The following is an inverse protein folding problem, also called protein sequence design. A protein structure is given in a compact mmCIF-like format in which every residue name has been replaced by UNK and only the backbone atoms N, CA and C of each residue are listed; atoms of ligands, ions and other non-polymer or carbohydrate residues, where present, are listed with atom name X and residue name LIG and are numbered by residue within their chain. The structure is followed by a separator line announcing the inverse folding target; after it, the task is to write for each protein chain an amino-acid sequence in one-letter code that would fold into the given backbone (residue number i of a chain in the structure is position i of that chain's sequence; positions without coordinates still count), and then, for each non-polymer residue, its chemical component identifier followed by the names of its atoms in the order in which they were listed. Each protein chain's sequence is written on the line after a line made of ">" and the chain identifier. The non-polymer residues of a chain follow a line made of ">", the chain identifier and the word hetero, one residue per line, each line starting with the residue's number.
data_IF_933979113715
#
_entry.id   IF_933979113715
#
_cell.length_a   1.000
_cell.length_b   1.000
_cell.length_c   1.000
_cell.angle_alpha   90.00
_cell.angle_beta   90.00
_cell.angle_gamma   90.00
#
_symmetry.space_group_name_H-M   'P 1'
#
loop_
_entity.id
_entity.type
_entity.pdbx_description
1 polymer ?
#
# COMPACT_ATOMS: atom_id res chain seq x y z
N UNK A 1 -5.37 21.70 16.31
CA UNK A 1 -6.04 20.19 15.09
C UNK A 1 -5.01 19.97 14.93
N UNK A 2 -4.30 20.49 14.14
CA UNK A 2 -3.23 20.32 12.75
C UNK A 2 -1.81 20.60 13.40
N UNK A 3 -1.48 20.42 14.84
CA UNK A 3 -0.54 20.17 15.00
C UNK A 3 -0.72 18.31 16.10
N UNK A 4 -1.97 18.07 15.99
CA UNK A 4 -1.91 16.64 16.46
C UNK A 4 -2.71 16.09 15.10
N UNK A 5 -2.52 16.19 14.16
CA UNK A 5 -2.36 15.68 12.88
C UNK A 5 -1.21 15.47 12.31
N UNK A 6 -0.35 16.60 12.54
CA UNK A 6 1.08 16.31 12.27
C UNK A 6 2.24 15.85 13.28
N UNK A 7 1.51 15.74 14.29
CA UNK A 7 2.23 14.16 15.59
C UNK A 7 1.79 13.38 15.18
N UNK A 8 0.55 13.22 14.98
CA UNK A 8 0.00 12.16 14.66
C UNK A 8 0.56 11.28 13.80
N UNK A 9 0.63 12.31 12.12
CA UNK A 9 1.01 11.82 11.27
C UNK A 9 2.83 11.54 11.44
N UNK A 10 3.52 12.10 11.81
CA UNK A 10 5.57 11.92 12.69
C UNK A 10 5.07 10.46 13.24
N UNK A 11 4.36 10.31 13.98
CA UNK A 11 4.00 8.89 14.87
C UNK A 11 4.00 7.74 14.10
N UNK A 12 3.14 7.93 12.87
CA UNK A 12 2.41 6.90 12.08
C UNK A 12 3.58 6.89 11.10
N UNK A 13 4.76 7.91 10.88
CA UNK A 13 5.81 7.58 10.13
C UNK A 13 6.67 6.85 11.22
N UNK A 14 6.99 7.58 11.97
CA UNK A 14 7.69 6.35 13.11
C UNK A 14 7.64 5.35 13.43
N UNK A 15 6.22 4.95 13.13
CA UNK A 15 5.59 3.68 13.50
C UNK A 15 5.75 2.68 12.76
N UNK A 16 5.49 3.26 11.50
CA UNK A 16 6.09 2.59 9.75
C UNK A 16 7.18 2.53 10.00
N UNK A 17 8.35 3.76 10.27
CA UNK A 17 9.57 2.85 9.86
C UNK A 17 10.01 2.09 10.89
N UNK A 18 9.52 1.96 12.05
CA UNK A 18 10.12 0.52 13.22
C UNK A 18 9.22 -0.98 13.04
N UNK A 19 8.03 -0.75 12.25
CA UNK A 19 8.00 -2.00 12.05
C UNK A 19 8.59 -3.22 11.44
N UNK A 20 9.97 -3.10 10.85
CA UNK A 20 11.00 -3.47 10.87
C UNK A 20 11.36 -4.74 12.46
N UNK A 21 10.83 -4.02 13.77
CA UNK A 21 11.31 -4.41 14.63
C UNK A 21 10.82 -4.97 15.69
N UNK A 22 9.49 -5.40 15.03
CA UNK A 22 8.16 -6.18 15.81
C UNK A 22 7.15 -6.82 14.98
N UNK A 23 7.60 -8.04 14.20
CA UNK A 23 6.62 -8.55 13.75
C UNK A 23 5.96 -10.10 14.51
N UNK A 24 6.47 -9.69 15.43
CA UNK A 24 6.13 -11.05 16.48
C UNK A 24 6.32 -10.20 17.65
N UNK A 25 4.71 -10.21 18.14
CA UNK A 25 5.04 -9.48 19.77
C UNK A 25 3.48 -9.35 20.15
N UNK A 26 2.77 -9.65 21.43
CA UNK A 26 1.92 -9.62 22.22
C UNK A 26 1.20 -7.94 22.43
N UNK A 27 -0.04 -7.57 22.50
CA UNK A 27 -0.78 -6.34 22.70
C UNK A 27 0.24 -5.85 23.80
N UNK A 28 0.64 -6.10 24.88
CA UNK A 28 1.51 -5.37 25.57
C UNK A 28 2.95 -5.09 25.13
N UNK A 29 3.58 -6.05 24.38
CA UNK A 29 5.06 -5.10 23.56
C UNK A 29 4.89 -4.66 22.16
N UNK A 30 3.75 -4.65 21.99
CA UNK A 30 3.05 -3.19 20.71
C UNK A 30 2.78 -1.95 21.64
N UNK A 31 2.27 -2.28 22.85
CA UNK A 31 1.96 -0.87 23.62
C UNK A 31 3.23 -0.18 24.26
N UNK A 32 3.75 -1.28 24.90
CA UNK A 32 5.52 -0.77 25.37
C UNK A 32 6.52 -0.20 23.71
N UNK A 33 5.93 -0.99 22.70
CA UNK A 33 6.70 -0.13 21.60
C UNK A 33 6.24 1.32 21.01
N UNK A 34 4.36 1.43 20.97
CA UNK A 34 4.02 2.81 20.86
C UNK A 34 4.40 3.58 22.12
N UNK A 35 4.67 3.30 23.20
CA UNK A 35 5.22 4.14 24.22
C UNK A 35 6.82 4.67 24.57
N UNK A 36 7.76 4.02 23.70
CA UNK A 36 9.37 4.11 22.89
C UNK A 36 9.14 5.21 21.79
N UNK A 37 8.10 4.95 20.76
CA UNK A 37 8.29 5.19 19.58
C UNK A 37 7.00 7.22 19.84
N UNK A 38 5.96 7.37 20.31
CA UNK A 38 5.37 8.35 20.54
C UNK A 38 5.76 9.44 21.32
N UNK A 39 7.26 9.13 22.20
CA UNK A 39 8.11 9.89 22.88
C UNK A 39 6.87 10.72 24.39
N UNK A 40 6.19 9.86 24.39
CA UNK A 40 5.09 10.13 25.63
C UNK A 40 4.11 9.47 25.72
N UNK A 41 3.71 8.75 26.77
CA UNK A 41 2.45 7.81 26.87
C UNK A 41 1.42 8.25 27.01
N UNK A 42 1.04 9.39 27.31
CA UNK A 42 -0.23 10.26 26.65
C UNK A 42 -0.55 10.47 25.09
N UNK A 43 0.47 10.60 24.81
CA UNK A 43 0.19 11.16 22.85
C UNK A 43 0.09 9.81 22.30
N UNK A 44 0.79 8.57 22.64
CA UNK A 44 0.45 7.46 22.14
C UNK A 44 -1.22 6.77 22.17
N UNK A 45 -1.75 6.93 23.47
CA UNK A 45 -2.64 6.96 23.58
C UNK A 45 -3.91 7.96 23.09
N UNK A 46 -3.77 9.07 23.02
CA UNK A 46 -4.39 9.92 22.22
C UNK A 46 -4.57 9.48 21.15
N UNK A 47 -3.39 8.76 20.05
CA UNK A 47 -3.83 8.41 18.97
C UNK A 47 -3.95 7.18 18.75
N UNK A 48 -4.17 6.29 19.94
CA UNK A 48 -4.94 4.82 19.84
C UNK A 48 -6.09 5.24 19.80
N UNK A 49 -6.59 6.59 20.69
CA UNK A 49 -7.54 7.37 20.78
C UNK A 49 -8.45 7.80 19.25
N UNK A 50 -7.91 8.38 19.03
CA UNK A 50 -7.95 8.66 17.45
C UNK A 50 -8.68 7.87 16.18
N UNK A 51 -7.74 6.34 16.12
CA UNK A 51 -7.88 5.59 15.78
C UNK A 51 -8.56 4.89 15.67
N UNK A 52 -9.50 4.59 17.37
CA UNK A 52 -10.65 4.17 17.55
C UNK A 52 -11.56 4.56 17.30
N UNK A 53 -11.52 6.47 17.26
CA UNK A 53 -12.46 6.94 17.06
C UNK A 53 -13.16 6.67 15.96
N UNK A 54 -12.38 6.49 14.57
CA UNK A 54 -12.44 6.02 13.52
C UNK A 54 -12.35 7.59 12.56
N UNK A 55 -11.33 8.41 11.99
CA UNK A 55 -11.63 9.14 10.99
C UNK A 55 -12.39 8.83 10.00
N UNK A 56 -14.23 8.74 10.49
CA UNK A 56 -15.47 8.46 9.71
C UNK A 56 -15.61 9.27 8.40
N UNK A 57 -14.52 9.34 7.03
CA UNK A 57 -14.64 9.78 5.97
C UNK A 57 -15.10 8.46 5.08
N UNK A 58 -16.52 8.20 4.93
CA UNK A 58 -16.87 7.70 3.77
C UNK A 58 -16.50 8.04 2.15
N UNK A 59 -16.16 9.21 2.09
CA UNK A 59 -14.85 9.56 1.03
C UNK A 59 -13.41 9.34 1.29
N UNK A 60 -13.16 8.11 1.78
CA UNK A 60 -11.87 7.73 1.93
C UNK A 60 -10.90 7.31 0.32
N UNK A 61 -9.61 7.73 0.07
CA UNK A 61 -9.07 7.72 -1.28
C UNK A 61 -8.57 6.20 -1.17
N UNK A 62 -8.47 5.59 -2.53
CA UNK A 62 -7.70 4.02 -2.43
C UNK A 62 -6.42 4.21 -1.67
N UNK A 63 -5.56 5.26 -1.49
CA UNK A 63 -4.38 5.26 -0.98
C UNK A 63 -4.55 5.52 0.45
N UNK A 64 -5.82 6.38 0.86
CA UNK A 64 -6.01 6.04 2.84
C UNK A 64 -6.02 4.24 2.59
N UNK A 65 -7.10 3.94 2.12
CA UNK A 65 -7.51 2.63 2.28
C UNK A 65 -6.52 1.63 2.44
N UNK A 66 -5.33 1.70 1.51
CA UNK A 66 -4.26 1.08 1.70
C UNK A 66 -3.19 1.14 2.72
N UNK A 67 -3.22 2.33 2.87
CA UNK A 67 -2.33 3.02 4.23
C UNK A 67 -3.16 2.40 5.64
N UNK A 68 -4.18 2.41 5.66
CA UNK A 68 -4.92 1.89 6.86
C UNK A 68 -4.75 0.40 7.37
N UNK A 69 -4.40 -0.21 5.51
CA UNK A 69 -4.68 -1.84 5.48
C UNK A 69 -2.72 -2.39 5.89
N UNK A 70 -1.80 -1.08 5.71
CA UNK A 70 -0.59 -1.51 6.37
C UNK A 70 -0.22 -0.91 7.70
N UNK A 71 -1.17 0.17 8.21
CA UNK A 71 -1.11 -0.15 9.43
C UNK A 71 -1.43 -1.24 9.94
N UNK A 72 -2.44 -1.75 9.81
CA UNK A 72 -3.17 -3.57 10.50
C UNK A 72 -1.87 -4.31 10.18
N UNK A 73 -0.48 -4.06 9.64
CA UNK A 73 0.63 -5.32 9.71
C UNK A 73 1.08 -5.10 11.15
N UNK A 74 0.70 -4.20 11.82
CA UNK A 74 1.60 -4.22 13.20
C UNK A 74 0.02 -4.83 14.18
N UNK A 75 0.90 -5.58 14.64
CA UNK A 75 -0.37 -6.29 15.55
C UNK A 75 -1.22 -5.83 16.70
N UNK A 76 -0.92 -4.94 17.79
CA UNK A 76 -1.53 -4.00 18.39
C UNK A 76 -2.42 -2.99 17.20
N UNK A 77 -1.79 -2.15 16.48
CA UNK A 77 -2.98 -1.64 15.52
C UNK A 77 -3.65 -2.48 14.94
N UNK A 78 -3.57 -3.52 14.70
CA UNK A 78 -4.25 -4.79 13.83
C UNK A 78 -5.19 -4.82 14.79
N UNK A 79 -4.76 -5.15 16.10
CA UNK A 79 -6.41 -5.35 16.92
C UNK A 79 -7.15 -4.04 17.14
N UNK A 80 -6.36 -2.74 17.30
CA UNK A 80 -7.42 -1.66 17.38
C UNK A 80 -8.51 -0.92 15.82
N UNK A 81 -7.77 -1.59 15.08
CA UNK A 81 -8.40 -1.70 13.61
C UNK A 81 -9.84 -2.32 13.55
N UNK A 82 -9.26 -3.92 14.16
CA UNK A 82 -10.47 -4.84 14.18
C UNK A 82 -11.43 -4.82 15.49
N UNK A 83 -11.26 -3.91 16.54
CA UNK A 83 -12.16 -3.89 17.06
C UNK A 83 -12.98 -2.65 17.12
N UNK A 84 -12.41 -1.31 16.20
CA UNK A 84 -13.53 -0.20 15.66
C UNK A 84 -14.21 -0.55 14.69
N UNK A 85 -13.24 -1.42 13.73
CA UNK A 85 -14.78 -2.31 12.56
C UNK A 85 -15.92 -3.63 13.62
N UNK A 86 -15.71 -3.61 14.55
CA UNK A 86 -16.26 -4.88 15.80
C UNK A 86 -17.47 -3.90 15.92
N UNK A 87 -16.93 -2.52 16.41
CA UNK A 87 -17.51 -1.97 16.83
C UNK A 87 -18.90 -0.62 16.52
N UNK A 88 -18.09 -0.65 15.22
CA UNK A 88 -19.24 -0.27 13.75
C UNK A 88 -19.96 -0.75 13.38
N UNK A 89 -19.96 -1.90 13.65
CA UNK A 89 -21.29 -3.08 12.96
C UNK A 89 -22.37 -3.12 14.27
N UNK A 90 -21.72 -3.47 15.50
CA UNK A 90 -22.29 -3.62 16.73
C UNK A 90 -23.35 -2.38 17.18
N UNK A 91 -22.86 -1.29 16.94
CA UNK A 91 -23.68 0.04 16.71
C UNK A 91 -24.99 0.17 15.65
N UNK A 92 -24.41 -0.29 14.63
CA UNK A 92 -25.81 -0.59 13.66
C UNK A 92 -26.60 -1.96 14.18
N UNK A 93 -26.06 -2.54 14.56
CA UNK A 93 -27.21 -4.23 15.10
C UNK A 93 -27.77 -3.45 16.18
N UNK A 94 -27.25 -2.31 17.11
CA UNK A 94 -28.13 -1.65 18.15
C UNK A 94 -29.12 -1.42 17.71
N UNK A 95 -29.40 -0.58 16.62
CA UNK A 95 -30.61 -0.01 16.35
C UNK A 95 -31.94 -0.95 15.44
N UNK A 96 -31.09 -1.79 15.13
CA UNK A 96 -31.71 -2.92 14.13
C UNK A 96 -31.05 -4.23 14.85
N UNK A 97 -31.29 -5.33 15.69
CA UNK A 97 -30.75 -6.38 15.92
C UNK A 97 -31.16 -7.71 15.27
N UNK A 98 -32.36 -7.41 14.38
CA UNK A 98 -32.46 -8.51 13.50
C UNK A 98 -31.85 -8.65 12.01
N UNK A 99 -31.12 -7.12 11.61
CA UNK A 99 -30.43 -6.93 10.38
C UNK A 99 -29.79 -8.09 10.26
N UNK A 100 -30.12 -8.80 9.42
CA UNK A 100 -29.02 -9.79 8.37
C UNK A 100 -28.41 -9.92 7.49
N UNK A 101 -28.10 -8.53 7.08
CA UNK A 101 -26.73 -7.81 6.70
C UNK A 101 -26.19 -7.23 7.28
N UNK A 102 -25.94 -7.09 8.43
CA UNK A 102 -25.05 -6.35 9.01
C UNK A 102 -24.59 -7.39 10.09
N UNK A 103 -25.64 -8.70 10.35
CA UNK A 103 -25.28 -9.51 10.88
C UNK A 103 -23.90 -10.68 10.28
N UNK A 104 -24.31 -10.60 8.79
CA UNK A 104 -23.53 -11.50 7.92
C UNK A 104 -21.69 -10.42 8.05
N UNK A 105 -22.15 -8.88 7.71
CA UNK A 105 -20.87 -8.12 7.90
C UNK A 105 -20.28 -8.26 9.54
N UNK A 106 -20.99 -8.09 10.19
CA UNK A 106 -20.20 -8.50 12.03
C UNK A 106 -19.11 -9.84 11.60
N UNK A 107 -19.70 -10.83 10.82
CA UNK A 107 -19.37 -12.63 11.12
C UNK A 107 -18.18 -12.53 9.83
N UNK A 108 -18.15 -11.78 8.87
CA UNK A 108 -16.95 -11.23 8.06
C UNK A 108 -16.40 -10.42 8.54
N UNK A 109 -16.08 -9.84 9.27
CA UNK A 109 -15.15 -8.76 10.32
C UNK A 109 -14.76 -9.78 11.36
N UNK A 110 -15.06 -10.61 12.11
CA UNK A 110 -14.90 -12.01 13.38
C UNK A 110 -13.86 -12.67 12.57
N UNK A 111 -14.47 -12.87 10.97
CA UNK A 111 -13.34 -14.09 10.50
C UNK A 111 -12.07 -12.99 10.03
N UNK A 112 -12.02 -11.97 9.78
CA UNK A 112 -11.00 -10.89 10.04
C UNK A 112 -10.10 -11.50 11.05
N UNK A 113 -10.56 -11.79 11.92
CA UNK A 113 -9.55 -12.01 13.39
C UNK A 113 -9.11 -13.19 13.54
N UNK A 114 -8.97 -14.01 12.72
CA UNK A 114 -8.32 -15.76 12.81
C UNK A 114 -6.57 -15.40 12.05
N UNK A 115 -5.98 -15.71 13.43
CA UNK A 115 -4.92 -15.36 13.81
C UNK A 115 -4.03 -15.99 12.24
N UNK A 116 -4.00 -17.23 11.34
CA UNK A 116 -3.46 -17.93 10.63
C UNK A 116 -4.08 -17.76 9.42
N UNK A 117 -4.73 -16.27 9.19
CA UNK A 117 -4.64 -15.72 7.97
C UNK A 117 -3.73 -15.32 7.33
N UNK A 118 -2.94 -14.55 8.87
CA UNK A 118 -1.04 -13.88 7.99
C UNK A 118 -1.76 -12.30 7.73
N UNK A 119 -1.17 -11.55 8.77
CA UNK A 119 -1.51 -9.90 8.56
C UNK A 119 -1.46 -8.98 7.20
N UNK A 120 -0.76 -9.83 6.28
CA UNK A 120 -1.13 -8.85 4.65
C UNK A 120 -2.33 -9.76 4.09
N UNK A 121 -2.35 -11.34 4.51
CA UNK A 121 -4.04 -11.16 3.81
C UNK A 121 -5.53 -10.99 4.46
N UNK A 122 -4.89 -10.75 5.33
CA UNK A 122 -6.32 -9.63 6.88
C UNK A 122 -5.95 -8.41 6.17
N UNK A 123 -4.60 -7.88 5.43
CA UNK A 123 -4.86 -6.05 4.79
C UNK A 123 -5.77 -6.21 3.53
N UNK A 124 -5.43 -7.25 2.52
CA UNK A 124 -6.82 -7.78 1.45
C UNK A 124 -7.84 -7.84 1.68
N UNK A 125 -8.17 -8.75 2.73
CA UNK A 125 -9.49 -9.16 3.01
C UNK A 125 -10.76 -7.74 3.76
N UNK A 126 -9.51 -7.01 4.53
CA UNK A 126 -9.94 -5.80 4.91
C UNK A 126 -10.51 -4.66 3.99
N UNK A 127 -9.68 -4.40 3.34
CA UNK A 127 -9.51 -3.90 1.51
C UNK A 127 -11.20 -4.17 1.04
N UNK A 128 -11.24 -5.62 0.61
CA UNK A 128 -12.64 -6.35 0.40
C UNK A 128 -13.23 -6.06 1.43
N UNK A 129 -13.49 -6.04 2.26
CA UNK A 129 -15.03 -5.82 3.45
C UNK A 129 -15.39 -4.49 3.43
N UNK A 130 -14.15 -3.46 3.31
CA UNK A 130 -14.65 -1.97 3.17
C UNK A 130 -15.63 -1.91 1.87
N UNK A 131 -15.13 -2.34 0.78
CA UNK A 131 -15.92 -1.78 -0.26
C UNK A 131 -17.28 -2.88 -0.19
N UNK A 132 -17.47 -4.14 -0.10
CA UNK A 132 -18.40 -4.79 0.03
C UNK A 132 -19.68 -4.28 1.05
N UNK A 133 -18.65 -3.76 2.47
CA UNK A 133 -19.69 -2.78 3.33
C UNK A 133 -20.40 -1.42 2.28
N UNK A 134 -19.75 -1.06 1.99
CA UNK A 134 -20.12 -0.04 0.83
C UNK A 134 -20.82 0.06 -0.31
N UNK A 135 -21.21 -1.36 -0.53
CA UNK A 135 -21.88 -1.75 -2.16
C UNK A 135 -22.95 -2.28 -1.79
N UNK A 136 -22.83 -2.66 -0.88
CA UNK A 136 -24.05 -3.44 0.06
C UNK A 136 -23.99 -4.76 -0.88
N UNK A 137 -25.14 -5.41 -1.70
CA UNK A 137 -25.49 -6.46 -2.50
C UNK A 137 -24.85 -7.02 -4.22
N UNK A 138 -23.96 -5.49 -3.87
CA UNK A 138 -23.61 -5.47 -5.30
C UNK A 138 -21.61 -5.80 -5.23
N UNK A 139 -21.83 -7.69 -5.03
CA UNK A 139 -20.68 -8.14 -4.83
C UNK A 139 -19.58 -8.06 -5.76
N UNK A 140 -19.96 -8.35 -6.85
CA UNK A 140 -18.76 -8.25 -7.98
C UNK A 140 -18.51 -6.59 -8.18
N UNK A 141 -19.28 -5.73 -7.94
CA UNK A 141 -18.71 -4.37 -8.23
C UNK A 141 -18.13 -3.91 -7.14
N UNK A 142 -18.09 -4.35 -6.31
CA UNK A 142 -17.51 -4.44 -4.70
C UNK A 142 -16.16 -4.32 -4.82
N UNK A 143 -16.10 -5.71 -5.41
CA UNK A 143 -14.73 -7.16 -5.55
C UNK A 143 -13.97 -6.22 -6.80
N UNK A 144 -14.39 -5.62 -7.61
CA UNK A 144 -13.60 -4.84 -8.72
C UNK A 144 -13.10 -3.20 -8.58
N UNK A 145 -14.03 -2.67 -7.22
CA UNK A 145 -13.46 -1.69 -6.81
C UNK A 145 -12.74 -1.86 -5.75
N UNK A 146 -12.38 -2.70 -5.31
CA UNK A 146 -11.35 -3.35 -4.13
C UNK A 146 -10.20 -3.15 -4.97
N UNK A 147 -9.79 -3.72 -6.11
CA UNK A 147 -8.90 -4.33 -6.83
C UNK A 147 -7.57 -3.11 -7.14
N UNK A 148 -7.90 -1.85 -7.15
CA UNK A 148 -7.06 -0.88 -7.13
C UNK A 148 -6.23 -0.36 -5.94
N UNK A 149 -6.99 -0.70 -4.78
CA UNK A 149 -6.88 -0.58 -3.77
C UNK A 149 -5.83 -1.50 -3.13
N UNK A 150 -6.04 -2.91 -3.34
CA UNK A 150 -5.66 -4.14 -2.92
C UNK A 150 -3.90 -3.83 -3.25
N UNK A 151 -4.01 -3.37 -5.03
CA UNK A 151 -2.61 -3.29 -5.56
C UNK A 151 -1.71 -2.64 -5.26
N UNK A 152 -2.19 -1.24 -4.61
CA UNK A 152 -1.56 -0.49 -3.92
C UNK A 152 -1.27 -1.06 -2.24
N UNK A 153 -1.73 -1.65 -2.13
CA UNK A 153 -1.68 -2.29 -0.34
C UNK A 153 -0.45 -3.22 -1.34
N UNK A 154 -0.42 -3.96 -2.25
CA UNK A 154 0.35 -5.25 -2.14
C UNK A 154 2.10 -4.76 -2.90
N UNK A 155 1.41 -3.56 -3.21
CA UNK A 155 3.04 -2.83 -4.13
C UNK A 155 3.60 -2.02 -3.26
N UNK A 156 3.31 -1.63 -1.78
CA UNK A 156 3.48 -1.19 -0.63
C UNK A 156 5.48 -1.68 -0.41
N UNK A 157 6.08 -1.00 -0.32
CA UNK A 157 7.75 -1.09 -0.30
C UNK A 157 7.82 -2.16 1.04
N UNK A 158 7.07 -1.87 2.19
CA UNK A 158 6.94 -2.43 3.69
C UNK A 158 6.13 -4.22 3.26
N UNK A 159 5.57 -4.18 2.84
CA UNK A 159 4.84 -4.85 2.40
C UNK A 159 5.33 -6.36 1.36
N UNK A 160 6.09 -5.86 0.79
CA UNK A 160 7.38 -6.06 -0.23
C UNK A 160 8.23 -6.62 0.46
N UNK A 161 9.26 -5.94 1.50
CA UNK A 161 10.14 -5.97 2.54
C UNK A 161 9.52 -7.57 3.51
N UNK A 162 8.30 -7.38 3.84
CA UNK A 162 7.41 -8.49 4.86
C UNK A 162 7.83 -9.95 4.03
N UNK A 163 7.18 -9.79 2.47
CA UNK A 163 7.00 -11.39 2.01
C UNK A 163 7.97 -11.42 1.00
N UNK A 164 8.92 -10.64 0.74
CA UNK A 164 9.99 -10.73 -0.60
C UNK A 164 9.33 -10.19 -1.82
N UNK A 165 10.42 -9.40 -2.43
CA UNK A 165 9.95 -9.61 -4.12
C UNK A 165 9.17 -10.88 -4.52
N UNK A 166 7.97 -10.59 -4.28
CA UNK A 166 6.78 -11.23 -5.34
C UNK A 166 5.98 -10.95 -5.79
N UNK A 167 5.93 -11.43 -6.91
CA UNK A 167 4.82 -11.28 -8.52
C UNK A 167 3.60 -11.16 -7.19
N UNK A 168 2.70 -9.56 -7.33
CA UNK A 168 1.43 -9.44 -6.87
C UNK A 168 0.13 -10.77 -7.23
N UNK A 169 0.49 -11.18 -8.02
CA UNK A 169 -0.46 -12.55 -8.74
C UNK A 169 -0.20 -13.92 -7.94
N UNK A 170 0.66 -14.03 -6.99
CA UNK A 170 1.29 -14.79 -6.39
C UNK A 170 0.82 -14.63 -4.87
N UNK A 171 0.67 -13.36 -4.79
CA UNK A 171 0.11 -12.78 -2.66
C UNK A 171 -1.21 -13.05 -3.05
N UNK A 172 -2.14 -12.95 -4.11
CA UNK A 172 -3.36 -12.89 -4.47
C UNK A 172 -3.78 -14.15 -4.58
N UNK A 173 -3.24 -15.14 -4.51
CA UNK A 173 -3.68 -16.82 -4.66
C UNK A 173 -2.80 -17.50 -3.09
N UNK A 174 -2.29 -16.06 -2.76
CA UNK A 174 -2.01 -16.97 -1.40
C UNK A 174 -2.96 -16.67 -0.38
N UNK A 175 -3.59 -15.21 -0.62
CA UNK A 175 -4.46 -14.90 -0.16
C UNK A 175 -6.27 -15.77 -0.41
N UNK A 176 -6.10 -16.22 -1.55
CA UNK A 176 -7.28 -16.75 -1.96
C UNK A 176 -7.33 -18.22 -0.78
N UNK A 177 -5.93 -19.22 -1.25
CA UNK A 177 -5.74 -20.49 -0.44
C UNK A 177 -6.01 -19.88 0.89
N UNK A 178 -5.64 -19.07 1.89
CA UNK A 178 -5.74 -18.77 2.98
C UNK A 178 -7.30 -18.83 3.68
N UNK A 179 -7.93 -17.93 2.65
CA UNK A 179 -9.32 -18.05 3.04
C UNK A 179 -10.40 -19.37 2.37
N UNK A 180 -9.84 -19.95 1.74
CA UNK A 180 -10.42 -21.14 1.69
C UNK A 180 -10.18 -22.27 3.00
N UNK A 181 -8.87 -22.59 3.34
CA UNK A 181 -8.37 -22.91 4.46
C UNK A 181 -8.90 -22.71 5.69
N UNK A 182 -8.98 -21.57 5.95
CA UNK A 182 -9.84 -20.75 7.08
C UNK A 182 -11.43 -20.80 6.60
N UNK A 183 -12.32 -21.11 6.29
CA UNK A 183 -13.49 -21.52 5.99
C UNK A 183 -14.09 -22.13 6.62
N UNK A 184 -13.12 -23.02 6.76
CA UNK A 184 -14.09 -24.33 8.27
C UNK A 184 -13.85 -23.96 9.50
N UNK A 185 -13.40 -22.60 9.71
CA UNK A 185 -13.16 -22.12 11.03
C UNK A 185 -14.56 -20.98 11.32
N UNK A 186 -15.48 -20.61 10.22
CA UNK A 186 -16.59 -19.95 9.74
C UNK A 186 -18.08 -20.55 10.81
N UNK A 187 -17.79 -21.14 11.94
CA UNK A 187 -19.39 -21.74 12.73
C UNK A 187 -18.96 -20.81 14.12
N UNK A 188 -20.26 -20.66 14.30
CA UNK A 188 -20.62 -19.75 15.74
C UNK A 188 -19.83 -19.89 16.73
N UNK A 189 -19.65 -21.12 17.10
CA UNK A 189 -18.78 -21.01 18.63
C UNK A 189 -17.03 -20.32 17.95
N UNK A 190 -15.95 -20.43 17.13
CA UNK A 190 -14.85 -19.74 16.62
C UNK A 190 -15.09 -18.59 16.59
N UNK A 191 -16.25 -17.61 15.89
CA UNK A 191 -16.84 -16.61 15.79
C UNK A 191 -16.79 -16.14 17.36
N UNK A 192 -17.71 -16.66 18.06
CA UNK A 192 -17.78 -15.78 19.60
C UNK A 192 -16.62 -16.13 20.59
N UNK A 193 -16.12 -17.02 19.88
CA UNK A 193 -14.29 -16.95 20.73
C UNK A 193 -13.51 -15.85 19.96
N UNK A 194 -13.49 -15.40 18.73
CA UNK A 194 -12.97 -14.21 18.53
C UNK A 194 -13.78 -12.77 18.93
N UNK A 195 -14.97 -13.14 19.35
CA UNK A 195 -15.75 -11.87 19.68
C UNK A 195 -15.62 -11.71 21.39
N UNK A 196 -15.34 -12.67 21.92
CA UNK A 196 -14.99 -12.50 23.63
C UNK A 196 -13.56 -11.92 23.39
N UNK A 197 -12.42 -12.72 22.77
CA UNK A 197 -10.98 -11.73 23.07
C UNK A 197 -10.98 -10.61 22.18
N UNK A 198 -11.94 -9.83 21.03
CA UNK A 198 -12.00 -8.72 21.01
C UNK A 198 -12.48 -7.70 22.47
N UNK A 199 -13.72 -8.41 22.94
CA UNK A 199 -14.05 -7.74 24.50
C UNK A 199 -12.72 -7.80 25.05
N UNK A 200 -12.07 -9.05 25.80
CA UNK A 200 -11.16 -8.85 26.57
C UNK A 200 -10.13 -7.43 25.84
N UNK A 201 -10.00 -7.38 24.69
CA UNK A 201 -8.58 -6.57 24.30
C UNK A 201 -9.13 -4.82 24.61
N UNK A 202 -10.45 -4.55 24.57
CA UNK A 202 -11.22 -3.54 24.27
C UNK A 202 -11.55 -3.20 25.94
N UNK A 203 -11.74 -4.40 26.81
CA UNK A 203 -11.44 -4.37 28.49
C UNK A 203 -10.09 -3.86 28.79
N UNK A 204 -9.12 -4.30 28.51
CA UNK A 204 -7.51 -4.16 28.81
C UNK A 204 -7.05 -2.50 27.98
N UNK A 205 -7.44 -2.09 27.11
CA UNK A 205 -7.50 -0.82 26.41
C UNK A 205 -8.18 0.06 27.49
N UNK A 206 -9.33 0.02 28.05
CA UNK A 206 -9.69 1.22 28.57
C UNK A 206 -9.11 0.93 29.77
N UNK A 207 -8.82 -0.12 30.75
CA UNK A 207 -8.21 -0.08 31.88
C UNK A 207 -6.75 0.56 31.71
N UNK A 208 -5.98 0.61 30.76
CA UNK A 208 -4.81 1.41 30.45
C UNK A 208 -4.69 2.83 30.01
N UNK A 209 -6.16 3.37 29.67
CA UNK A 209 -6.23 4.49 28.46
C UNK A 209 -6.92 5.31 30.08
N UNK A 210 -7.70 4.45 31.30
CA UNK A 210 -8.12 5.67 32.24
C UNK A 210 -6.88 6.19 33.01
N UNK A 211 -5.73 5.99 32.85
CA UNK A 211 -5.08 7.04 34.01
C UNK A 211 -4.40 8.15 32.70
N UNK A 212 -4.84 8.04 31.39
CA UNK A 212 -4.44 9.06 30.69
C UNK A 212 -5.26 9.52 29.50
N UNK A 213 -6.22 9.53 29.38
CA UNK A 213 -7.24 9.95 28.57
C UNK A 213 -8.13 10.95 29.54
N UNK A 214 -9.02 11.91 29.21
CA UNK A 214 -10.14 12.81 29.73
C UNK A 214 -11.36 11.50 30.02
N UNK A 215 -11.97 11.96 31.01
CA UNK A 215 -12.97 11.03 31.44
C UNK A 215 -14.50 10.62 30.92
N UNK A 216 -14.35 11.79 30.01
CA UNK A 216 -15.40 11.17 28.64
C UNK A 216 -15.19 10.41 27.73
N UNK A 217 -13.56 10.97 27.54
CA UNK A 217 -13.71 9.56 26.42
C UNK A 217 -13.44 8.06 26.84
N UNK A 218 -13.32 7.98 28.64
CA UNK A 218 -13.32 6.97 29.20
C UNK A 218 -15.10 6.23 29.13
N UNK A 219 -16.12 7.14 29.25
CA UNK A 219 -17.41 7.28 29.39
C UNK A 219 -17.21 6.61 28.17
N UNK A 220 -17.46 7.21 26.79
CA UNK A 220 -17.41 6.93 26.02
C UNK A 220 -16.81 5.46 25.17
N UNK A 221 -15.77 4.98 25.58
CA UNK A 221 -14.88 3.95 25.35
C UNK A 221 -15.68 2.36 26.52
N UNK A 222 -16.07 2.96 27.07
CA UNK A 222 -17.23 2.00 28.18
C UNK A 222 -18.08 1.72 27.63
N UNK A 223 -19.10 3.10 26.86
CA UNK A 223 -20.08 3.00 26.19
C UNK A 223 -20.14 2.20 25.01
N UNK A 224 -19.46 2.11 24.38
CA UNK A 224 -19.18 1.34 23.28
C UNK A 224 -18.46 -0.33 23.69
N UNK A 225 -18.02 -1.19 24.73
CA UNK A 225 -17.50 -1.77 25.42
C UNK A 225 -19.19 -2.51 26.00
N UNK A 226 -19.98 -1.68 26.47
CA UNK A 226 -21.41 -2.02 26.88
C UNK A 226 -22.38 -2.88 25.35
N UNK A 227 -22.15 -2.18 24.22
CA UNK A 227 -22.81 -2.24 23.00
C UNK A 227 -22.22 -3.36 22.38
N UNK A 228 -21.16 -3.67 22.54
CA UNK A 228 -20.46 -5.05 22.06
C UNK A 228 -20.55 -6.32 22.75
N UNK A 229 -20.65 -5.58 24.71
CA UNK A 229 -21.48 -6.82 25.37
C UNK A 229 -22.67 -7.55 24.92
N UNK A 230 -23.96 -6.35 24.91
CA UNK A 230 -25.32 -6.59 24.89
C UNK A 230 -25.65 -7.45 23.53
N UNK A 231 -24.74 -7.36 22.32
CA UNK A 231 -24.47 -7.83 21.06
C UNK A 231 -23.98 -8.92 20.81
N UNK A 232 -22.85 -9.23 21.46
CA UNK A 232 -22.30 -10.73 21.64
C UNK A 232 -23.17 -11.76 22.57
N UNK A 233 -24.27 -11.18 23.64
CA UNK A 233 -24.96 -12.21 23.98
C UNK A 233 -25.76 -12.50 23.03
N UNK A 234 -26.73 -11.60 21.50
CA UNK A 234 -27.62 -11.94 20.87
C UNK A 234 -27.22 -13.01 19.84
N UNK A 235 -25.32 -12.92 19.62
CA UNK A 235 -24.69 -13.22 18.47
C UNK A 235 -24.54 -14.81 18.19
N UNK A 236 -25.13 -15.19 19.69
CA UNK A 236 -25.23 -16.78 19.53
C UNK A 236 -26.07 -17.65 19.21
N UNK A 237 -27.27 -16.72 19.24
CA UNK A 237 -29.01 -16.95 18.49
C UNK A 237 -28.17 -16.61 16.76
N UNK A 238 -28.24 -15.19 16.85
CA UNK A 238 -28.26 -14.76 15.28
C UNK A 238 -27.11 -14.56 14.03
N UNK A 239 -25.81 -15.43 14.53
CA UNK A 239 -24.88 -15.51 13.96
C UNK A 239 -25.12 -16.89 12.99
N UNK A 240 -25.96 -18.07 13.54
CA UNK A 240 -25.90 -20.05 12.71
C UNK A 240 -26.56 -19.58 11.73
N UNK A 241 -28.17 -18.51 11.51
CA UNK A 241 -28.68 -18.58 10.26
C UNK A 241 -27.71 -17.58 9.57
N UNK A 242 -26.83 -16.90 9.55
CA UNK A 242 -25.89 -16.23 8.77
C UNK A 242 -24.70 -17.11 8.02
N UNK A 243 -24.28 -17.88 8.91
CA UNK A 243 -22.87 -18.71 8.33
C UNK A 243 -23.11 -19.09 7.33
N UNK A 244 -24.26 -19.75 6.68
CA UNK A 244 -24.39 -19.95 5.12
C UNK A 244 -23.87 -18.94 4.23
N UNK A 245 -24.44 -18.01 4.29
CA UNK A 245 -24.12 -16.87 3.37
C UNK A 245 -22.95 -16.15 3.29
N UNK A 246 -22.33 -16.09 4.59
CA UNK A 246 -20.53 -15.60 4.76
C UNK A 246 -19.85 -16.30 4.40
N UNK A 247 -19.91 -17.81 4.14
CA UNK A 247 -18.95 -19.15 3.90
C UNK A 247 -19.50 -18.87 1.94
N UNK A 248 -20.35 -18.61 1.32
CA UNK A 248 -20.51 -18.08 0.13
C UNK A 248 -19.98 -16.95 -0.34
N UNK A 249 -19.71 -16.16 0.17
CA UNK A 249 -19.82 -14.50 0.15
C UNK A 249 -17.59 -15.05 0.08
N UNK A 250 -17.00 -16.04 0.99
CA UNK A 250 -15.75 -16.48 1.53
C UNK A 250 -15.54 -16.95 0.05
N UNK A 251 -16.20 -17.91 -0.55
CA UNK A 251 -16.11 -19.02 -1.33
C UNK A 251 -15.93 -18.30 -2.87
N UNK A 252 -16.88 -16.67 -3.30
CA UNK A 252 -16.67 -16.18 -4.43
C UNK A 252 -15.64 -14.89 -3.81
N UNK A 253 -14.90 -14.57 -2.98
CA UNK A 253 -13.79 -13.74 -2.56
C UNK A 253 -12.55 -14.71 -3.37
N UNK A 254 -12.53 -15.72 -2.72
CA UNK A 254 -11.55 -16.60 -2.77
C UNK A 254 -11.62 -16.94 -4.66
N UNK A 255 -12.75 -17.30 -5.18
CA UNK A 255 -12.57 -17.26 -6.69
C UNK A 255 -12.36 -16.17 -7.12
N UNK A 256 -12.86 -14.88 -6.90
CA UNK A 256 -12.50 -13.53 -7.25
C UNK A 256 -11.03 -13.26 -7.83
N UNK A 257 -10.25 -13.56 -6.10
CA UNK A 257 -9.23 -13.58 -5.72
C UNK A 257 -7.68 -14.24 -7.05
N UNK A 258 -8.21 -15.45 -7.14
CA UNK A 258 -7.50 -16.27 -8.02
C UNK A 258 -7.86 -16.47 -9.72
N UNK A 259 -9.12 -15.55 -9.96
CA UNK A 259 -9.17 -15.38 -11.54
C UNK A 259 -8.09 -13.89 -11.47
N UNK A 260 -8.12 -12.86 -10.71
CA UNK A 260 -7.15 -11.53 -11.18
C UNK A 260 -5.76 -11.54 -11.02
N UNK A 261 -5.50 -13.21 -10.01
CA UNK A 261 -4.29 -13.53 -9.83
C UNK A 261 -3.55 -13.80 -10.99
N UNK A 262 -4.42 -15.00 -11.52
CA UNK A 262 -4.21 -15.39 -13.00
C UNK A 262 -4.06 -14.48 -14.49
N UNK A 263 -5.04 -13.52 -14.47
CA UNK A 263 -5.03 -12.35 -15.21
C UNK A 263 -3.52 -11.53 -14.80
N UNK A 264 -3.22 -11.07 -13.73
CA UNK A 264 -1.95 -10.47 -14.02
C UNK A 264 -0.44 -11.90 -14.12
N UNK A 265 -0.84 -12.87 -13.59
CA UNK A 265 -0.11 -13.59 -13.76
C UNK A 265 0.53 -13.90 -15.49
N UNK A 266 -0.99 -13.87 -16.27
CA UNK A 266 -0.70 -14.03 -17.86
C UNK A 266 -0.26 -12.26 -18.46
N UNK A 267 -0.68 -11.04 -17.79
CA UNK A 267 0.00 -10.22 -18.32
C UNK A 267 1.34 -10.11 -17.86
N UNK A 268 1.88 -10.18 -16.70
CA UNK A 268 3.29 -10.53 -16.55
C UNK A 268 3.83 -11.54 -17.32
N UNK A 269 3.41 -12.59 -17.83
CA UNK A 269 3.85 -13.13 -18.98
C UNK A 269 4.16 -13.06 -20.46
N UNK A 270 2.72 -12.77 -20.45
CA UNK A 270 2.76 -11.95 -22.23
C UNK A 270 3.87 -10.92 -22.03
N UNK A 271 4.13 -9.84 -20.62
CA UNK A 271 4.87 -8.68 -20.57
C UNK A 271 6.56 -9.12 -20.80
N UNK A 272 6.70 -10.69 -20.01
CA UNK A 272 7.73 -11.04 -19.73
C UNK A 272 8.27 -11.67 -21.50
N UNK A 273 7.71 -12.31 -22.10
CA UNK A 273 7.46 -13.11 -23.13
C UNK A 273 7.78 -11.89 -24.28
N UNK A 274 7.64 -10.74 -24.29
CA UNK A 274 8.32 -9.26 -24.97
C UNK A 274 9.27 -8.91 -24.52
N UNK A 275 9.74 -9.39 -23.27
CA UNK A 275 11.00 -8.62 -22.78
C UNK A 275 12.03 -9.73 -22.18
N UNK A 276 12.29 -10.32 -22.76
CA UNK A 276 13.06 -11.57 -22.65
C UNK A 276 14.82 -11.36 -21.87
N UNK A 277 14.77 -9.98 -21.61
CA UNK A 277 15.86 -9.33 -21.14
C UNK A 277 15.64 -8.51 -19.98
N UNK A 278 14.69 -9.04 -18.94
CA UNK A 278 14.85 -8.13 -17.46
C UNK A 278 16.25 -8.48 -17.16
N UNK A 279 16.71 -7.16 -16.86
CA UNK A 279 18.36 -7.62 -16.13
C UNK A 279 17.81 -7.07 -14.68
N UNK A 280 17.82 -7.61 -13.76
CA UNK A 280 17.85 -7.12 -12.35
C UNK A 280 18.74 -6.60 -12.01
N UNK A 281 18.40 -4.98 -11.91
CA UNK A 281 19.21 -4.08 -11.79
C UNK A 281 19.85 -4.10 -10.58
N UNK A 282 19.08 -4.68 -9.25
CA UNK A 282 19.49 -4.60 -8.09
C UNK A 282 20.89 -5.83 -8.03
N UNK A 283 21.05 -6.31 -8.86
CA UNK A 283 22.40 -7.60 -8.69
C UNK A 283 23.36 -6.87 -9.65
N UNK A 284 22.64 -6.30 -10.50
CA UNK A 284 24.39 -5.50 -11.68
C UNK A 284 25.42 -4.03 -10.15
N UNK A 285 26.51 -4.68 -10.27
CA UNK A 285 27.40 -4.28 -9.44
C UNK A 285 27.95 -3.08 -10.78
N UNK A 286 27.03 -1.36 -10.46
CA UNK A 286 27.59 -0.59 -11.94
C UNK A 286 28.89 0.20 -11.73
N UNK A 287 29.45 -0.61 -10.81
CA UNK A 287 31.15 0.10 -10.97
C UNK A 287 31.95 -0.76 -11.71
N UNK A 288 31.57 -2.38 -11.93
CA UNK A 288 32.70 -2.83 -12.83
C UNK A 288 31.99 -3.01 -14.47
N UNK A 289 30.85 -2.06 -14.67
CA UNK A 289 29.90 -2.00 -15.58
C UNK A 289 31.03 -1.14 -16.98
N UNK A 290 31.25 -0.82 -17.69
CA UNK A 290 31.81 -0.21 -19.08
C UNK A 290 31.23 0.97 -19.03
N UNK A 291 31.85 2.20 -19.53
CA UNK A 291 31.54 3.48 -19.71
C UNK A 291 29.95 3.46 -20.74
N UNK A 292 29.74 2.57 -21.56
CA UNK A 292 28.97 2.19 -22.85
C UNK A 292 27.53 1.63 -21.56
N UNK A 293 27.47 0.39 -20.90
CA UNK A 293 26.77 -0.37 -20.26
C UNK A 293 26.46 0.27 -19.05
N UNK A 294 27.06 1.54 -18.85
CA UNK A 294 26.51 2.68 -17.67
C UNK A 294 25.57 3.72 -18.22
N UNK A 295 25.64 4.11 -19.61
CA UNK A 295 24.84 4.82 -20.09
C UNK A 295 23.19 3.85 -20.26
N UNK A 296 23.49 3.26 -20.12
CA UNK A 296 22.27 1.61 -21.13
C UNK A 296 22.10 1.76 -19.32
N UNK A 297 22.14 1.13 -18.28
CA UNK A 297 22.00 1.08 -16.87
C UNK A 297 21.58 2.20 -16.81
N UNK A 298 22.03 3.34 -16.65
CA UNK A 298 21.07 5.03 -16.45
C UNK A 298 19.62 4.36 -16.90
N UNK A 299 19.46 4.57 -18.28
CA UNK A 299 17.99 4.59 -19.00
C UNK A 299 17.26 3.33 -18.64
N UNK A 300 17.94 2.16 -18.07
CA UNK A 300 17.13 1.36 -17.64
C UNK A 300 16.60 1.44 -16.62
N UNK A 301 17.32 2.30 -15.12
CA UNK A 301 16.60 2.97 -14.19
C UNK A 301 15.98 3.92 -14.17
N UNK A 302 15.74 4.89 -14.73
CA UNK A 302 15.16 6.02 -15.65
C UNK A 302 13.56 5.29 -16.04
N UNK A 303 13.89 4.41 -16.78
CA UNK A 303 12.70 3.97 -17.26
C UNK A 303 12.38 2.87 -16.34
N UNK A 304 12.35 2.39 -15.33
CA UNK A 304 12.30 1.96 -14.25
C UNK A 304 11.28 2.73 -13.25
N UNK A 305 11.50 3.69 -13.09
CA UNK A 305 11.44 4.69 -12.12
C UNK A 305 10.20 5.55 -12.94
N UNK A 306 10.41 5.98 -14.05
CA UNK A 306 9.30 6.57 -14.33
C UNK A 306 7.70 5.56 -14.87
N UNK A 307 8.04 4.34 -15.50
CA UNK A 307 6.92 3.07 -15.03
C UNK A 307 6.19 3.46 -13.83
N UNK A 308 7.24 2.75 -12.14
CA UNK A 308 6.71 2.99 -10.63
C UNK A 308 5.90 3.99 -10.35
N UNK A 309 6.03 5.21 -11.41
CA UNK A 309 5.15 6.28 -11.39
C UNK A 309 3.81 6.71 -11.87
N UNK A 310 3.90 5.45 -12.69
CA UNK A 310 2.69 5.55 -13.89
C UNK A 310 2.88 5.92 -15.08
N UNK A 311 3.86 6.59 -15.45
CA UNK A 311 4.01 7.39 -16.51
C UNK A 311 4.04 6.27 -17.71
N UNK A 312 3.34 6.72 -18.93
CA UNK A 312 3.67 5.61 -20.21
C UNK A 312 4.79 6.08 -21.19
N UNK A 313 5.49 4.94 -21.52
CA UNK A 313 6.53 5.62 -22.23
C UNK A 313 6.27 5.75 -23.79
N UNK A 314 6.53 6.54 -24.69
CA UNK A 314 6.00 6.72 -25.65
C UNK A 314 7.05 7.10 -27.00
N UNK A 315 8.34 6.20 -26.43
CA UNK A 315 9.47 5.86 -27.32
C UNK A 315 9.20 4.83 -28.32
N UNK A 316 9.59 4.89 -29.74
CA UNK A 316 9.31 3.78 -30.71
C UNK A 316 9.30 2.48 -29.73
N UNK A 317 8.68 1.26 -30.11
CA UNK A 317 9.06 -0.59 -30.14
C UNK A 317 10.55 -0.43 -29.43
N UNK A 318 11.12 -0.20 -30.56
CA UNK A 318 12.88 -0.70 -30.57
C UNK A 318 13.60 0.53 -29.84
N UNK A 319 13.23 1.35 -29.06
CA UNK A 319 13.82 2.25 -28.30
C UNK A 319 13.44 1.95 -27.44
N UNK A 320 12.53 1.71 -26.77
CA UNK A 320 11.58 0.91 -25.07
C UNK A 320 12.14 0.11 -25.03
N UNK A 321 12.53 -0.82 -25.44
CA UNK A 321 13.10 -2.21 -25.21
C UNK A 321 14.67 -1.91 -25.37
N UNK A 322 15.70 -1.54 -24.00
CA UNK A 322 16.64 -1.74 -23.70
C UNK A 322 17.59 -2.71 -22.70
N UNK A 323 18.37 -3.89 -23.15
CA UNK A 323 19.56 -4.62 -22.84
C UNK A 323 20.58 -4.30 -22.31
N UNK A 324 21.16 -4.58 -21.26
CA UNK A 324 23.08 -4.18 -20.98
C UNK A 324 23.95 -5.04 -21.89
N UNK A 325 23.28 -5.73 -22.69
CA UNK A 325 24.46 -6.25 -23.88
C UNK A 325 23.53 -5.36 -25.34
N UNK A 326 23.09 -4.65 -25.18
CA UNK A 326 22.48 -3.90 -26.44
C UNK A 326 24.09 -3.03 -26.51
N UNK A 327 24.22 -2.46 -27.64
CA UNK A 327 25.35 -1.48 -28.40
C UNK A 327 24.58 -0.56 -28.18
N UNK A 328 25.59 0.83 -26.99
CA UNK A 328 25.02 1.90 -27.33
C UNK A 328 24.48 2.63 -28.79
N UNK A 329 23.17 2.82 -29.06
CA UNK A 329 22.55 3.72 -30.13
C UNK A 329 22.80 5.24 -29.74
N UNK A 330 23.81 6.00 -30.60
CA UNK A 330 24.43 7.09 -30.61
C UNK A 330 22.97 8.42 -30.75
N UNK A 331 23.31 9.49 -30.05
CA UNK A 331 22.25 10.68 -29.86
C UNK A 331 20.98 10.39 -30.13
N UNK A 332 20.07 10.51 -29.20
CA UNK A 332 18.73 10.82 -29.20
C UNK A 332 18.05 11.05 -27.83
N UNK A 333 17.19 11.40 -27.62
CA UNK A 333 16.38 11.44 -26.24
C UNK A 333 16.44 10.63 -25.49
N UNK A 334 16.42 10.57 -24.43
CA UNK A 334 16.63 9.33 -23.32
C UNK A 334 15.64 8.88 -23.16
N UNK A 335 13.99 9.40 -22.79
CA UNK A 335 12.66 9.20 -22.72
C UNK A 335 11.72 10.28 -23.00
N UNK A 336 10.73 9.74 -23.68
CA UNK A 336 9.37 10.61 -23.29
C UNK A 336 8.32 9.53 -23.18
N UNK A 337 7.66 10.23 -22.51
CA UNK A 337 6.41 9.72 -21.11
C UNK A 337 4.91 10.48 -21.30
N UNK A 338 4.34 9.95 -21.88
CA UNK A 338 3.14 10.73 -21.17
C UNK A 338 2.80 11.00 -19.98
N UNK A 339 2.79 11.87 -19.04
CA UNK A 339 2.39 12.19 -18.20
C UNK A 339 1.10 11.42 -17.34
N UNK A 340 1.21 10.67 -16.31
CA UNK A 340 0.03 10.61 -15.69
C UNK A 340 -0.94 11.44 -14.88
N UNK A 341 -0.35 12.64 -14.72
CA UNK A 341 -0.85 13.33 -13.72
C UNK A 341 -0.32 15.11 -14.44
N UNK A 342 -1.42 15.32 -15.67
CA UNK A 342 -0.85 16.44 -16.17
C UNK A 342 -1.60 17.80 -15.36
N UNK A 343 -0.67 19.01 -15.62
CA UNK A 343 0.40 19.02 -16.36
C UNK A 343 1.67 18.94 -16.07
N UNK A 344 2.81 18.90 -16.72
CA UNK A 344 2.75 18.91 -18.33
C UNK A 344 2.15 17.83 -18.65
N UNK A 345 1.56 17.63 -19.97
CA UNK A 345 0.85 16.44 -20.25
C UNK A 345 2.32 15.32 -20.57
N UNK A 346 3.51 15.67 -20.69
CA UNK A 346 4.41 14.92 -21.26
C UNK A 346 5.62 15.45 -20.52
N UNK A 347 6.58 14.26 -19.96
CA UNK A 347 7.81 14.31 -19.30
C UNK A 347 9.03 13.68 -20.55
N UNK A 348 10.18 14.64 -20.40
CA UNK A 348 11.06 14.24 -21.46
C UNK A 348 12.12 14.17 -20.69
N UNK A 349 13.14 12.59 -20.45
CA UNK A 349 14.18 12.56 -19.67
C UNK A 349 15.40 12.83 -20.48
N UNK A 350 16.39 13.09 -20.12
CA UNK A 350 17.97 12.80 -19.96
C UNK A 350 18.46 12.37 -19.01
N UNK A 351 19.18 11.27 -19.37
CA UNK A 351 19.76 10.60 -18.21
C UNK A 351 21.20 10.65 -18.34
N UNK A 352 21.99 10.08 -16.92
CA UNK A 352 23.61 10.18 -16.78
C UNK A 352 23.60 9.74 -15.82
N UNK A 353 25.03 8.69 -16.14
CA UNK A 353 25.27 7.93 -14.79
C UNK A 353 26.28 8.68 -13.93
N UNK A 354 26.45 9.39 -12.66
CA UNK A 354 26.90 10.23 -12.08
C UNK A 354 28.16 8.98 -10.79
N UNK A 355 29.59 9.40 -10.70
CA UNK A 355 30.04 8.76 -9.71
C UNK A 355 30.77 9.45 -8.72
N UNK A 356 29.85 10.84 -7.92
CA UNK A 356 29.58 11.47 -6.99
C UNK A 356 28.52 11.69 -5.98
N UNK A 357 28.40 11.46 -4.76
CA UNK A 357 27.33 11.93 -4.07
C UNK A 357 27.45 12.99 -3.23
N UNK A 358 26.60 14.05 -3.24
CA UNK A 358 26.28 15.14 -2.05
C UNK A 358 25.56 16.36 -2.60
N UNK A 359 25.09 17.12 -1.70
CA UNK A 359 24.17 18.48 -1.98
C UNK A 359 24.69 19.79 -2.34
N UNK A 360 26.19 19.75 -3.04
CA UNK A 360 26.61 21.48 -3.38
C UNK A 360 27.12 20.73 -4.85
N UNK A 361 26.35 19.82 -5.83
CA UNK A 361 27.25 19.48 -6.62
C UNK A 361 27.05 21.05 -7.88
N UNK A 362 28.55 21.54 -7.84
CA UNK A 362 28.86 22.70 -9.12
C UNK A 362 29.25 21.78 -10.07
N UNK A 363 29.23 22.17 -11.30
CA UNK A 363 29.30 22.06 -12.73
C UNK A 363 30.78 22.66 -12.97
N UNK A 364 32.04 22.02 -13.45
CA UNK A 364 33.35 22.54 -13.90
C UNK A 364 32.66 22.54 -15.80
N UNK A 365 32.30 23.96 -16.15
CA UNK A 365 32.18 23.87 -17.65
C UNK A 365 33.21 23.38 -18.72
N UNK A 366 33.35 23.38 -19.77
CA UNK A 366 34.58 23.20 -20.87
C UNK A 366 35.80 24.23 -20.49
N UNK A 367 35.39 25.70 -19.84
CA UNK A 367 35.88 27.46 -19.97
C UNK A 367 36.70 26.78 -18.42
N UNK A 368 36.67 26.08 -17.99
CA UNK A 368 36.78 25.75 -16.55
C UNK A 368 36.09 26.72 -15.09
N UNK A 369 34.98 27.64 -15.69
CA UNK A 369 33.66 27.99 -15.01
C UNK A 369 32.45 27.04 -13.87
N UNK A 370 32.50 27.46 -12.90
CA UNK A 370 31.83 26.63 -11.88
C UNK A 370 30.02 27.27 -12.14
N UNK A 371 29.46 25.85 -12.17
CA UNK A 371 27.73 26.56 -12.37
C UNK A 371 26.78 25.44 -11.46
N UNK A 372 25.55 25.76 -11.60
CA UNK A 372 24.49 24.67 -11.07
C UNK A 372 23.36 24.31 -12.17
N UNK A 373 23.74 24.34 -13.42
CA UNK A 373 22.84 24.05 -14.26
C UNK A 373 23.32 23.19 -15.19
N UNK A 374 23.27 21.72 -15.64
CA UNK A 374 23.90 20.61 -16.17
C UNK A 374 23.54 20.57 -17.82
N UNK A 375 23.58 21.37 -18.63
CA UNK A 375 23.09 21.19 -20.03
C UNK A 375 24.67 21.39 -20.54
N UNK A 376 24.80 19.86 -20.93
CA UNK A 376 26.35 20.20 -22.13
C UNK A 376 26.09 20.63 -23.57
N UNK A 377 27.19 20.79 -23.91
CA UNK A 377 27.62 21.84 -25.37
C UNK A 377 27.56 20.33 -26.72
N UNK A 378 26.70 20.44 -27.51
CA UNK A 378 26.56 19.11 -28.50
C UNK A 378 27.47 19.35 -29.11
N UNK A 379 28.65 18.14 -29.69
CA UNK A 379 29.57 18.82 -30.84
C UNK A 379 28.90 18.98 -32.34
N UNK A 380 27.87 19.32 -32.00
CA UNK A 380 27.13 19.40 -33.83
C UNK A 380 27.20 18.00 -34.19
N UNK A 381 26.36 18.20 -35.70
CA UNK A 381 25.99 17.20 -37.09
C UNK A 381 26.17 18.22 -38.18
N UNK A 382 26.00 17.51 -39.41
CA UNK A 382 26.25 17.98 -40.88
C UNK A 382 25.23 18.71 -40.89
N UNK A 383 25.71 20.00 -41.02
CA UNK A 383 24.47 20.92 -41.47
C UNK A 383 23.88 21.63 -39.76
N UNK A 384 24.13 21.09 -38.65
CA UNK A 384 23.57 21.31 -37.64
C UNK A 384 24.79 22.10 -36.65
N UNK A 385 25.00 23.22 -36.11
CA UNK A 385 25.96 24.01 -35.43
C UNK A 385 26.32 23.05 -33.50
N UNK A 386 27.34 23.43 -33.33
CA UNK A 386 27.57 22.78 -31.80
C UNK A 386 26.73 23.55 -30.95
N UNK A 387 25.67 23.47 -30.41
CA UNK A 387 25.07 23.66 -29.04
C UNK A 387 24.57 22.87 -28.02
N UNK A 388 24.39 24.16 -26.93
CA UNK A 388 23.96 23.51 -25.65
C UNK A 388 22.81 23.10 -25.63
N UNK A 389 22.55 21.94 -25.08
CA UNK A 389 21.41 21.07 -25.14
C UNK A 389 20.27 21.94 -24.76
N UNK A 390 18.98 21.70 -25.07
CA UNK A 390 17.85 22.38 -24.77
C UNK A 390 17.91 24.07 -24.80
N UNK A 391 19.12 24.54 -25.61
CA UNK A 391 19.03 25.77 -25.74
C UNK A 391 17.95 26.44 -27.10
N UNK A 392 17.86 27.54 -27.27
CA UNK A 392 17.13 27.88 -28.27
C UNK A 392 17.86 27.58 -29.39
N UNK A 393 18.92 27.50 -29.61
CA UNK A 393 19.68 27.38 -30.89
C UNK A 393 19.82 26.05 -30.91
N UNK A 394 19.96 25.18 -29.86
CA UNK A 394 19.78 23.51 -30.24
C UNK A 394 18.19 23.50 -30.57
N UNK A 395 17.27 24.09 -30.00
CA UNK A 395 16.11 23.20 -30.18
C UNK A 395 15.30 24.05 -31.60
N UNK A 396 15.42 25.08 -32.21
CA UNK A 396 15.08 25.92 -33.28
C UNK A 396 15.72 25.55 -34.60
N UNK A 397 16.67 24.36 -34.87
CA UNK A 397 17.69 24.10 -35.85
C UNK A 397 16.40 22.75 -36.00
N UNK A 398 15.90 21.98 -35.25
CA UNK A 398 15.48 20.62 -34.86
C UNK A 398 14.00 20.35 -34.54
N UNK A 399 13.25 21.95 -34.73
CA UNK A 399 11.78 21.70 -34.77
C UNK A 399 11.56 21.87 -36.59
N UNK A 400 10.93 20.91 -37.43
CA UNK A 400 10.54 21.26 -38.52
C UNK A 400 9.20 22.41 -38.50
N UNK A 401 9.16 23.27 -39.64
CA UNK A 401 8.12 24.39 -39.78
C UNK A 401 6.82 23.28 -39.99
#
# INVERSE_FOLDING_TARGET
>A
MDELKQWGNNVAVKLYDTLEKSLTGSVDEGLDWLYATAGSVKDGVLWLWAALQGDWNDNRTPGQIAADAVFGLVPVLDTILDIRDLCANCVKLKDDTHNKDVWIALALTLFGFVPELGSVVKGVFKILLHYLKKFGHQTAKAMDAALGPILVFLKNEKVIKLLGPGNTGKLLKQAAGAIRQSRGKVNTATLIGYFDDAIDALKALIGKAQYLLPNDKIVWLQGRLAILTDIRTLALKQLDPVLGPVRKQLDEIAVWLDKQAGKLEAESAQTNAKNLHKVDLEKVDPKILSRSKKGIFGELVSDQHMAGKGHVNLLPPERRYRSLEDVPRGRGIDGIYQNANPPPPYLITETKYRTGSGSNTRYIDGDGTETTELLSTTKGSKGKPSAKQMSDRWIKDRLED
#
